data_IF_589890509759
#
_entry.id   IF_589890509759
#
_cell.length_a   1.000
_cell.length_b   1.000
_cell.length_c   1.000
_cell.angle_alpha   90.00
_cell.angle_beta   90.00
_cell.angle_gamma   90.00
#
_symmetry.space_group_name_H-M   'P 1'
#
loop_
_entity.id
_entity.type
_entity.pdbx_description
1 polymer ?
#
# COMPACT_ATOMS: atom_id res chain seq x y z
N UNK A 1 -11.65 -3.98 0.15
CA UNK A 1 -12.07 -2.70 0.94
C UNK A 1 -11.88 -1.40 1.44
N UNK A 2 -12.08 -0.41 0.67
CA UNK A 2 -11.39 1.07 1.27
C UNK A 2 -12.76 1.16 2.20
N UNK A 3 -12.24 2.37 3.51
CA UNK A 3 -12.95 2.48 4.32
C UNK A 3 -12.59 3.94 4.45
N UNK A 4 -12.69 5.16 4.45
CA UNK A 4 -12.85 6.60 4.73
C UNK A 4 -13.31 6.80 5.84
N UNK A 5 -12.66 7.94 6.66
CA UNK A 5 -13.01 8.52 7.85
C UNK A 5 -12.14 9.64 8.30
N UNK A 6 -13.25 10.48 8.49
CA UNK A 6 -12.67 12.01 9.29
C UNK A 6 -10.97 12.12 9.24
N UNK A 7 -10.35 11.11 9.83
CA UNK A 7 -8.78 11.22 10.56
C UNK A 7 -7.80 10.35 10.01
N UNK A 8 -8.77 9.54 8.58
CA UNK A 8 -7.55 8.13 8.18
C UNK A 8 -8.32 7.70 7.05
N UNK A 9 -7.22 6.78 5.99
CA UNK A 9 -8.07 6.04 5.09
C UNK A 9 -7.71 4.82 5.42
N UNK A 10 -8.61 4.26 5.12
CA UNK A 10 -8.26 2.16 5.00
C UNK A 10 -8.18 1.59 4.19
N UNK A 11 -7.54 0.66 3.64
CA UNK A 11 -6.98 -0.06 2.38
C UNK A 11 -6.94 -1.52 2.80
N UNK A 12 -7.71 -1.88 2.90
CA UNK A 12 -7.75 -3.60 3.12
C UNK A 12 -7.85 -4.76 1.99
N UNK A 13 -6.50 -5.29 1.68
CA UNK A 13 -6.20 -6.38 0.38
C UNK A 13 -6.87 -7.63 1.05
N UNK A 14 -7.84 -8.22 0.81
CA UNK A 14 -8.06 -9.76 0.76
C UNK A 14 -6.37 -10.29 0.57
N UNK A 15 -6.08 -11.67 1.47
CA UNK A 15 -4.87 -12.35 1.12
C UNK A 15 -3.63 -11.28 1.76
N UNK A 16 -3.20 -12.37 3.31
CA UNK A 16 -1.88 -12.04 3.65
C UNK A 16 -1.02 -11.96 2.74
N UNK A 17 0.64 -11.48 3.47
CA UNK A 17 1.57 -11.75 3.06
C UNK A 17 2.32 -13.04 2.07
N UNK A 18 2.53 -12.92 1.35
CA UNK A 18 3.08 -14.46 0.88
C UNK A 18 3.79 -15.05 1.86
N UNK A 19 3.73 -16.32 1.90
CA UNK A 19 5.05 -17.01 3.07
C UNK A 19 6.22 -16.24 3.12
N UNK A 20 6.85 -15.88 2.49
CA UNK A 20 8.32 -15.32 1.75
C UNK A 20 8.89 -13.99 1.84
N UNK A 21 7.60 -12.68 2.05
CA UNK A 21 7.56 -11.71 2.86
C UNK A 21 6.95 -11.35 4.12
N UNK A 22 7.60 -10.42 4.67
CA UNK A 22 7.66 -9.95 6.07
C UNK A 22 6.80 -8.72 5.66
N UNK A 23 6.69 -7.63 6.67
CA UNK A 23 6.50 -6.35 6.94
C UNK A 23 7.65 -5.67 6.50
N UNK A 24 8.67 -6.02 6.73
CA UNK A 24 9.77 -5.40 7.32
C UNK A 24 10.72 -5.73 5.42
N UNK A 25 10.64 -6.89 5.04
CA UNK A 25 10.68 -6.41 3.56
C UNK A 25 10.25 -5.85 2.43
N UNK A 26 9.29 -5.57 2.98
CA UNK A 26 7.86 -4.98 1.90
C UNK A 26 8.59 -3.47 1.97
N UNK A 27 9.11 -3.08 3.20
CA UNK A 27 9.43 -1.52 3.42
C UNK A 27 10.32 -0.98 2.80
N UNK A 28 11.32 -2.35 2.52
CA UNK A 28 12.94 -2.40 1.39
C UNK A 28 12.13 -2.69 0.01
N UNK A 29 11.21 -2.83 -0.31
CA UNK A 29 10.79 -2.86 -1.60
C UNK A 29 10.95 -4.60 -2.30
N UNK A 30 11.12 -5.18 -1.18
CA UNK A 30 10.92 -6.68 -1.47
C UNK A 30 9.42 -7.15 -2.06
N UNK A 31 8.81 -7.37 -3.50
CA UNK A 31 7.90 -7.76 -4.09
C UNK A 31 8.13 -9.19 -4.52
N UNK A 32 6.69 -10.32 -3.99
CA UNK A 32 6.32 -11.32 -4.63
C UNK A 32 5.01 -11.40 -4.93
N UNK A 33 4.89 -10.86 -6.26
CA UNK A 33 3.74 -11.05 -6.83
C UNK A 33 2.78 -12.36 -7.18
N UNK A 34 1.69 -12.40 -6.71
CA UNK A 34 1.07 -13.36 -6.99
C UNK A 34 0.43 -13.68 -7.99
N UNK A 35 0.69 -12.74 -9.24
CA UNK A 35 -0.08 -13.11 -10.60
C UNK A 35 1.04 -12.19 -11.66
N UNK A 36 1.78 -13.11 -12.08
CA UNK A 36 3.04 -12.46 -12.92
C UNK A 36 2.33 -11.57 -14.20
N UNK A 37 1.58 -12.18 -14.87
CA UNK A 37 0.53 -12.01 -15.75
C UNK A 37 0.15 -10.91 -15.43
N UNK A 38 -1.11 -10.46 -14.58
CA UNK A 38 -1.59 -9.61 -13.89
C UNK A 38 -0.52 -8.33 -13.90
N UNK A 39 0.75 -8.33 -13.49
CA UNK A 39 1.78 -7.07 -13.22
C UNK A 39 2.04 -7.35 -14.55
N UNK A 40 2.70 -7.73 -15.08
CA UNK A 40 2.91 -7.71 -16.58
C UNK A 40 2.43 -6.54 -17.79
N UNK A 41 0.66 -6.89 -17.39
CA UNK A 41 -0.58 -6.31 -18.30
C UNK A 41 -0.29 -4.56 -18.00
N UNK A 42 -0.39 -4.97 -16.03
CA UNK A 42 -0.43 -3.44 -15.62
C UNK A 42 0.92 -2.49 -16.03
N UNK A 43 2.05 -3.26 -16.43
CA UNK A 43 3.13 -2.61 -16.51
C UNK A 43 3.59 -2.19 -17.77
N UNK A 44 2.78 -3.02 -18.77
CA UNK A 44 2.70 -2.44 -20.09
C UNK A 44 1.69 -0.98 -20.29
N UNK A 45 0.61 -0.62 -19.40
CA UNK A 45 -0.17 0.37 -19.42
C UNK A 45 0.08 1.09 -18.86
N UNK A 46 1.98 0.99 -17.84
CA UNK A 46 2.30 2.12 -17.25
C UNK A 46 1.61 2.37 -15.89
N UNK A 47 0.99 1.74 -15.39
CA UNK A 47 -0.10 1.82 -13.81
C UNK A 47 0.70 1.78 -12.96
N UNK A 48 1.54 1.43 -12.56
CA UNK A 48 2.99 1.28 -11.75
C UNK A 48 4.38 1.50 -11.73
N UNK A 49 4.76 2.37 -11.18
CA UNK A 49 6.55 2.39 -12.16
C UNK A 49 7.33 1.31 -11.35
N UNK A 50 6.92 -0.22 -11.89
CA UNK A 50 7.79 -0.88 -11.88
C UNK A 50 7.49 -1.72 -10.12
N UNK A 51 8.08 -3.40 -10.35
CA UNK A 51 7.97 -3.87 -8.88
C UNK A 51 8.26 -3.44 -7.72
N UNK A 52 8.17 -2.92 -6.30
CA UNK A 52 8.40 -3.29 -5.35
C UNK A 52 8.85 -1.74 -4.83
N UNK A 53 8.41 -0.97 -6.06
CA UNK A 53 8.74 0.62 -5.77
C UNK A 53 7.86 1.66 -4.84
N UNK A 54 6.25 1.00 -4.82
CA UNK A 54 5.07 1.80 -4.41
C UNK A 54 4.99 1.53 -2.54
N UNK A 55 5.40 0.69 -2.19
CA UNK A 55 5.44 0.79 -0.78
C UNK A 55 6.75 1.70 0.28
N UNK A 56 7.64 1.18 -0.58
CA UNK A 56 9.05 2.08 -0.49
C UNK A 56 8.40 3.47 -0.93
N UNK A 57 8.14 4.03 -1.99
CA UNK A 57 7.56 5.48 -1.83
C UNK A 57 6.38 6.20 -1.17
N UNK A 58 5.34 5.45 -0.58
CA UNK A 58 4.32 5.79 -0.07
C UNK A 58 5.14 5.89 1.77
N UNK A 59 5.95 5.03 1.77
CA UNK A 59 6.41 5.14 3.13
C UNK A 59 6.92 6.78 2.98
N UNK A 60 8.63 7.39 2.09
CA UNK A 60 9.37 8.11 2.21
C UNK A 60 7.79 9.25 2.46
N UNK A 61 6.93 9.45 1.11
CA UNK A 61 5.86 10.00 1.08
C UNK A 61 5.31 10.33 2.46
N UNK A 62 5.01 9.68 3.34
CA UNK A 62 4.05 9.66 4.23
C UNK A 62 4.77 10.04 5.63
N UNK A 63 6.15 9.61 5.79
CA UNK A 63 7.01 9.29 7.15
C UNK A 63 6.04 9.00 7.76
N UNK A 64 5.56 8.83 9.25
CA UNK A 64 5.08 7.77 10.11
C UNK A 64 3.43 8.02 9.98
N UNK A 65 3.13 8.62 9.05
CA UNK A 65 1.65 9.08 8.54
C UNK A 65 1.22 7.98 7.82
N UNK A 66 1.91 6.65 8.02
CA UNK A 66 1.25 5.22 7.15
C UNK A 66 1.58 4.02 8.19
N UNK A 67 0.84 3.16 8.24
CA UNK A 67 0.67 2.21 9.19
C UNK A 67 0.33 1.26 8.10
N UNK A 68 1.17 0.30 8.04
CA UNK A 68 1.11 -1.41 7.15
C UNK A 68 0.85 -2.64 8.34
N UNK A 69 -0.25 -3.21 8.13
CA UNK A 69 -0.36 -4.35 8.95
C UNK A 69 -0.88 -5.43 8.06
N UNK A 70 -0.64 -6.66 9.07
CA UNK A 70 -1.21 -7.70 8.28
C UNK A 70 -2.13 -8.54 9.85
N UNK A 71 -3.64 -8.44 9.33
CA UNK A 71 -4.43 -8.89 10.61
C UNK A 71 -5.38 -10.34 10.08
N UNK A 72 -5.35 -11.19 10.60
CA UNK A 72 -6.29 -12.45 9.74
C UNK A 72 -5.80 -12.90 8.31
N UNK A 73 -5.07 -12.70 8.10
CA UNK A 73 -4.74 -12.92 6.57
C UNK A 73 -5.02 -11.74 5.41
N UNK A 74 -5.45 -10.65 6.11
CA UNK A 74 -5.71 -9.57 5.14
C UNK A 74 -4.57 -8.38 5.62
N UNK A 75 -4.46 -7.78 4.57
CA UNK A 75 -3.25 -6.72 4.25
C UNK A 75 -3.55 -5.44 4.42
N UNK A 76 -3.68 -5.33 5.11
CA UNK A 76 -4.10 -3.55 5.98
C UNK A 76 -3.02 -2.17 5.71
N UNK A 77 -3.58 -1.45 4.63
CA UNK A 77 -2.45 -0.19 4.69
C UNK A 77 -3.55 1.60 5.20
N UNK A 78 -3.23 1.68 6.18
CA UNK A 78 -4.10 3.01 7.26
C UNK A 78 -2.92 4.55 6.52
N UNK A 79 -3.83 5.20 5.96
CA UNK A 79 -2.91 6.95 6.00
C UNK A 79 -3.51 7.68 6.98
N UNK A 80 -2.84 8.45 7.09
CA UNK A 80 -3.34 9.25 8.15
C UNK A 80 -2.52 11.09 7.18
N UNK A 81 -3.78 11.74 7.01
CA UNK A 81 -3.59 12.94 6.24
C UNK A 81 -3.29 13.99 7.20
N UNK A 82 -2.33 14.97 6.67
CA UNK A 82 -1.65 16.05 7.24
C UNK A 82 -2.78 16.83 7.78
N UNK A 83 -2.69 17.21 8.98
CA UNK A 83 -3.64 18.26 9.88
C UNK A 83 -3.63 19.27 9.40
N UNK A 84 -2.89 19.81 8.80
CA UNK A 84 -2.53 21.33 7.91
C UNK A 84 -3.48 21.67 6.81
N UNK A 85 -4.04 20.16 5.88
CA UNK A 85 -4.35 20.30 4.80
C UNK A 85 -5.90 20.09 5.01
N UNK A 86 -6.68 21.24 5.46
CA UNK A 86 -8.56 20.86 5.43
C UNK A 86 -8.42 20.22 3.57
N UNK A 87 -9.47 18.82 3.68
CA UNK A 87 -9.72 18.25 2.82
C UNK A 87 -10.48 19.22 1.89
N UNK A 88 -9.59 19.86 0.89
CA UNK A 88 -10.52 20.88 -0.30
C UNK A 88 -11.23 19.92 -0.98
N UNK A 89 -12.62 19.43 -0.82
CA UNK A 89 -13.55 19.52 -1.88
C UNK A 89 -13.42 20.72 -2.76
N UNK A 90 -13.61 19.84 -3.89
CA UNK A 90 -13.95 20.34 -5.53
C UNK A 90 -15.50 19.60 -5.29
#
# INVERSE_FOLDING_TARGET
MVQLFRNRLEITSPGGLPNTLTLDKIRYGNSAPRNIFLVKYLDNLRYFDGLGRGIPMMIKAMGERIRLEEIGGLFRTTLYPNTDIPWRGR
#
